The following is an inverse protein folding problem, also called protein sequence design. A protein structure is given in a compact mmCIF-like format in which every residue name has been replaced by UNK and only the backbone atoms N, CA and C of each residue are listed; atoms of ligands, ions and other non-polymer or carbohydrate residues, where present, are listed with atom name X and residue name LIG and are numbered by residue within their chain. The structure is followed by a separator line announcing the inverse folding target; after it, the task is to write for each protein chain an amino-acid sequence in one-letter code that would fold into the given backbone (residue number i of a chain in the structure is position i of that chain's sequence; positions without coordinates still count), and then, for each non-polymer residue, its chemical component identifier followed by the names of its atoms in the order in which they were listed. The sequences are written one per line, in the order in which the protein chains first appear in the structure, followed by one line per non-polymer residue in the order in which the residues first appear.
data_IF_303089250891
#
_entry.id   IF_303089250891
#
_cell.length_a   1.000
_cell.length_b   1.000
_cell.length_c   1.000
_cell.angle_alpha   90.00
_cell.angle_beta   90.00
_cell.angle_gamma   90.00
#
_symmetry.space_group_name_H-M   'P 1'
#
loop_
_entity.id
_entity.type
_entity.pdbx_description
1 polymer ?
#
# COMPACT_ATOMS: atom_id res chain seq x y z
N UNK A 1 -5.38 18.46 16.30
CA UNK A 1 -5.94 17.52 15.81
C UNK A 1 -4.99 16.57 16.04
N UNK A 2 -5.17 15.20 16.20
CA UNK A 2 -3.75 14.87 16.16
C UNK A 2 -4.07 13.79 14.74
N UNK A 3 -2.02 13.79 14.06
CA UNK A 3 -2.57 13.18 12.82
C UNK A 3 -2.91 11.67 12.64
N UNK A 4 -2.94 10.79 13.98
CA UNK A 4 -3.72 9.87 13.82
C UNK A 4 -5.01 9.84 13.47
N UNK A 5 -5.78 10.47 13.95
CA UNK A 5 -6.99 10.73 13.89
C UNK A 5 -7.35 10.82 12.78
N UNK A 6 -6.42 11.87 12.36
CA UNK A 6 -6.88 12.42 10.96
C UNK A 6 -6.71 11.37 9.98
N UNK A 7 -5.89 10.29 10.13
CA UNK A 7 -5.78 9.37 9.29
C UNK A 7 -6.65 8.45 10.05
N UNK A 8 -7.02 7.40 10.49
CA UNK A 8 -8.30 7.29 10.79
C UNK A 8 -9.33 7.50 10.18
N UNK A 9 -9.78 9.45 10.29
CA UNK A 9 -10.52 9.68 9.40
C UNK A 9 -10.83 9.49 7.90
N UNK A 10 -9.75 9.80 7.46
CA UNK A 10 -9.57 9.00 6.36
C UNK A 10 -9.59 7.68 5.55
N UNK A 11 -9.35 7.10 6.77
CA UNK A 11 -9.56 5.19 6.03
C UNK A 11 -8.13 5.24 5.74
N UNK A 12 -6.96 5.66 6.34
CA UNK A 12 -5.85 5.16 6.02
C UNK A 12 -5.27 3.69 6.11
N UNK A 13 -5.05 2.98 5.56
CA UNK A 13 -4.79 1.59 5.36
C UNK A 13 -2.87 1.33 5.51
N UNK A 14 -2.50 0.97 6.43
CA UNK A 14 -0.81 0.64 6.09
C UNK A 14 -0.49 -0.68 6.14
N UNK A 15 0.49 -0.99 5.43
CA UNK A 15 1.17 -2.50 5.29
C UNK A 15 1.30 -3.02 6.87
N UNK A 16 1.51 -4.54 7.04
CA UNK A 16 1.26 -4.93 7.91
C UNK A 16 3.04 -5.18 8.28
N UNK A 17 3.63 -4.76 6.92
CA UNK A 17 5.16 -4.87 7.40
C UNK A 17 5.77 -3.44 7.39
N UNK A 18 4.83 -2.51 7.97
CA UNK A 18 5.58 -1.00 7.99
C UNK A 18 6.33 -0.80 9.16
N UNK A 19 5.93 -1.31 10.09
CA UNK A 19 7.11 -1.56 11.66
C UNK A 19 8.78 -2.24 11.36
N UNK A 20 8.12 -3.40 10.60
CA UNK A 20 9.78 -3.78 10.02
C UNK A 20 10.31 -3.27 9.27
N UNK A 21 9.20 -2.28 8.60
CA UNK A 21 10.73 -1.34 7.27
C UNK A 21 11.25 -0.34 8.25
N UNK A 22 10.58 0.41 8.86
CA UNK A 22 10.83 1.79 9.55
C UNK A 22 11.63 1.26 10.60
N UNK A 23 11.90 0.19 11.18
CA UNK A 23 12.53 -0.01 11.95
C UNK A 23 14.50 -0.58 11.21
N UNK A 24 14.26 -1.19 9.79
CA UNK A 24 15.71 -1.31 9.32
C UNK A 24 15.34 -2.74 9.16
N UNK A 25 14.42 -3.39 9.53
CA UNK A 25 14.65 -5.03 9.78
C UNK A 25 14.04 -5.80 8.17
N UNK A 26 13.39 -4.90 7.35
CA UNK A 26 13.17 -5.34 6.36
C UNK A 26 13.43 -4.17 5.19
N UNK A 27 14.15 -4.81 4.30
CA UNK A 27 14.23 -4.30 2.62
C UNK A 27 12.87 -3.26 2.50
N UNK A 28 12.95 -2.42 1.76
CA UNK A 28 11.70 -2.28 0.87
C UNK A 28 11.10 -2.54 -0.26
N UNK A 29 11.83 -3.54 -0.70
CA UNK A 29 12.16 -4.39 -1.94
C UNK A 29 11.05 -5.60 -1.54
N UNK A 30 10.94 -5.52 0.18
CA UNK A 30 9.80 -6.93 0.63
C UNK A 30 8.74 -6.40 1.25
N UNK A 31 8.31 -5.21 1.22
CA UNK A 31 7.27 -4.69 1.56
C UNK A 31 5.88 -5.32 0.92
N UNK A 32 5.02 -5.50 1.75
CA UNK A 32 3.81 -6.31 1.05
C UNK A 32 3.09 -5.04 0.82
N UNK A 33 2.50 -5.00 -0.53
CA UNK A 33 1.84 -3.81 -0.88
C UNK A 33 0.14 -3.75 -0.15
N UNK A 34 0.22 -2.93 0.44
CA UNK A 34 -1.02 -2.55 1.24
C UNK A 34 -2.65 -3.17 0.53
N UNK A 35 -2.52 -2.64 -0.96
CA UNK A 35 -3.73 -3.66 -2.31
C UNK A 35 -3.82 -5.00 -2.02
N UNK A 36 -2.58 -5.37 -2.72
CA UNK A 36 -2.83 -6.99 -3.23
C UNK A 36 -1.47 -7.50 -2.05
N UNK A 37 -1.20 -6.99 -1.16
CA UNK A 37 -0.46 -8.19 0.22
C UNK A 37 1.10 -8.56 -0.91
N UNK A 38 0.85 -8.80 -1.88
CA UNK A 38 2.64 -9.11 -2.79
C UNK A 38 3.56 -8.67 -2.29
N UNK A 39 4.92 -9.28 -2.18
CA UNK A 39 6.23 -8.90 -2.35
C UNK A 39 7.19 -10.04 -3.17
N UNK A 40 8.01 -9.79 -4.46
CA UNK A 40 7.67 -8.14 -4.85
C UNK A 40 6.67 -7.91 -5.64
N UNK A 41 6.45 -6.89 -5.98
CA UNK A 41 5.05 -5.79 -6.42
C UNK A 41 5.29 -6.18 -8.13
N UNK A 42 4.27 -7.69 -9.01
CA UNK A 42 4.09 -7.64 -10.17
C UNK A 42 3.35 -6.62 -10.78
N UNK A 43 3.20 -5.31 -10.66
CA UNK A 43 2.80 -4.21 -11.16
C UNK A 43 3.69 -3.55 -12.61
N UNK A 44 2.20 -3.19 -13.71
CA UNK A 44 2.92 -2.48 -15.06
C UNK A 44 4.62 -1.13 -13.94
N UNK A 45 5.09 -0.93 -14.95
CA UNK A 45 5.79 0.29 -14.92
C UNK A 45 4.96 1.24 -14.05
N UNK A 46 5.77 2.17 -13.04
CA UNK A 46 4.98 3.11 -11.85
C UNK A 46 4.69 4.56 -13.07
N UNK A 47 3.67 4.49 -12.93
CA UNK A 47 3.33 5.92 -13.44
C UNK A 47 2.67 5.47 -14.89
N UNK A 48 2.49 4.38 -15.29
CA UNK A 48 2.18 4.31 -16.73
C UNK A 48 0.21 3.99 -16.57
N UNK A 49 -0.61 4.32 -17.59
CA UNK A 49 -1.94 4.25 -17.64
C UNK A 49 -2.19 2.77 -17.12
N UNK A 50 -1.44 1.20 -17.10
CA UNK A 50 -1.88 0.00 -17.18
C UNK A 50 -1.75 0.25 -15.13
N UNK A 51 -0.60 0.70 -14.94
CA UNK A 51 -0.41 1.18 -13.51
C UNK A 51 -1.28 1.63 -12.69
N UNK A 52 -2.08 2.39 -13.49
CA UNK A 52 -3.13 3.52 -12.48
C UNK A 52 -4.22 2.79 -12.43
N UNK A 53 -5.21 1.65 -13.65
CA UNK A 53 -6.12 1.19 -14.02
C UNK A 53 -5.90 0.07 -12.63
N UNK A 54 -4.60 -0.47 -13.02
CA UNK A 54 -4.70 -1.76 -11.84
C UNK A 54 -5.05 -1.44 -10.46
N UNK A 55 -4.26 -0.09 -9.74
CA UNK A 55 -4.59 -0.08 -8.75
C UNK A 55 -5.98 0.48 -8.81
N UNK A 56 -6.64 0.95 -9.71
CA UNK A 56 -8.21 1.48 -9.24
C UNK A 56 -9.26 -0.13 -9.29
N UNK A 57 -8.40 -0.94 -9.95
CA UNK A 57 -9.25 -2.31 -9.91
C UNK A 57 -8.78 -2.63 -8.54
N UNK A 58 -7.49 -2.51 -7.82
CA UNK A 58 -7.29 -3.22 -6.36
C UNK A 58 -8.37 -2.78 -5.56
N UNK A 59 -8.27 -0.81 -5.54
CA UNK A 59 -9.11 -0.29 -4.56
C UNK A 59 -10.12 -0.60 -4.77
N UNK A 60 -10.83 -0.55 -5.57
CA UNK A 60 -12.85 -0.81 -5.99
C UNK A 60 -13.04 -2.11 -4.81
N UNK A 61 -11.93 -3.36 -5.24
CA UNK A 61 -11.71 -4.90 -4.89
C UNK A 61 -11.96 -4.76 -2.90
N UNK A 62 -11.12 -3.64 -2.53
CA UNK A 62 -11.40 -3.63 -0.90
C UNK A 62 -12.13 -2.81 -0.50
N UNK A 63 -12.94 -1.74 -1.17
CA UNK A 63 -14.34 -1.01 -0.66
C UNK A 63 -15.65 -1.51 -0.95
N UNK A 64 -15.70 -3.06 -0.86
CA UNK A 64 -17.40 -3.88 -0.86
C UNK A 64 -16.95 -4.47 0.20
#
# INVERSE_FOLDING_TARGET
MNPIEILAALGAEWSPDFDAYTSGALDASHIRCVLCQMAPCSCPEFGTPEYFALHDQRRSRRGA
#
